data_IF_047803450381
#
_entry.id   IF_047803450381
#
_cell.length_a   1.000
_cell.length_b   1.000
_cell.length_c   1.000
_cell.angle_alpha   90.00
_cell.angle_beta   90.00
_cell.angle_gamma   90.00
#
_symmetry.space_group_name_H-M   'P 1'
#
loop_
_entity.id
_entity.type
_entity.pdbx_description
1 polymer ?
#
# COMPACT_ATOMS: atom_id res chain seq x y z
N UNK A 1 38.64 39.85 2.33
CA UNK A 1 37.22 38.92 3.03
C UNK A 1 36.25 38.37 2.06
N UNK A 2 36.02 36.89 2.21
CA UNK A 2 36.18 35.89 0.98
C UNK A 2 34.77 35.65 0.78
N UNK A 3 34.36 36.93 -1.07
CA UNK A 3 33.18 36.44 -1.57
C UNK A 3 33.13 34.71 -1.96
N UNK A 4 34.22 33.84 -1.67
CA UNK A 4 33.97 32.64 -2.14
C UNK A 4 33.29 31.37 -1.35
N UNK A 5 33.01 31.77 0.35
CA UNK A 5 32.72 31.27 1.06
C UNK A 5 31.37 31.05 0.82
N UNK A 6 30.34 31.90 0.18
CA UNK A 6 28.92 31.99 0.27
C UNK A 6 28.49 30.83 -1.13
N UNK A 7 29.26 30.33 -2.08
CA UNK A 7 28.83 29.74 -2.96
C UNK A 7 28.92 28.13 -2.53
N UNK A 8 29.68 27.51 -1.36
CA UNK A 8 30.38 26.49 -1.24
C UNK A 8 28.99 25.87 -0.14
N UNK A 9 27.97 26.87 0.23
CA UNK A 9 27.11 26.17 1.13
C UNK A 9 26.03 26.14 0.31
N UNK A 10 25.45 26.58 -0.64
CA UNK A 10 24.54 26.52 -1.53
C UNK A 10 24.26 25.10 -2.23
N UNK A 11 25.66 25.09 -2.95
CA UNK A 11 25.35 23.92 -4.02
C UNK A 11 24.68 22.43 -2.97
N UNK A 12 24.87 22.34 -1.55
CA UNK A 12 24.83 21.18 -1.26
C UNK A 12 22.85 21.06 -0.47
N UNK A 13 22.42 22.20 -0.44
CA UNK A 13 20.98 22.25 -0.26
C UNK A 13 20.25 22.35 -1.79
N UNK A 14 20.93 22.61 -3.15
CA UNK A 14 20.19 22.23 -3.97
C UNK A 14 20.21 21.09 -4.51
N UNK A 15 21.51 20.39 -3.96
CA UNK A 15 21.53 18.72 -3.98
C UNK A 15 20.39 18.05 -3.18
N UNK A 16 20.36 18.01 -1.82
CA UNK A 16 19.38 17.78 -1.06
C UNK A 16 17.99 18.30 -1.62
N UNK A 17 17.67 18.97 -1.83
CA UNK A 17 16.67 19.23 -2.64
C UNK A 17 16.00 18.55 -3.53
N UNK A 18 17.05 18.11 -4.98
CA UNK A 18 16.67 17.48 -5.78
C UNK A 18 16.60 16.06 -5.44
N UNK A 19 17.25 15.52 -4.31
CA UNK A 19 16.95 14.01 -3.78
C UNK A 19 15.76 14.39 -3.22
N UNK A 20 15.03 14.96 -2.79
CA UNK A 20 14.14 14.90 -1.89
C UNK A 20 12.95 15.04 -2.99
N UNK A 21 12.93 15.90 -4.30
CA UNK A 21 11.87 15.48 -5.26
C UNK A 21 12.22 14.42 -6.08
N UNK A 22 13.08 13.73 -6.23
CA UNK A 22 13.18 12.37 -6.85
C UNK A 22 12.53 11.41 -5.99
N UNK A 23 12.73 11.24 -4.46
CA UNK A 23 12.14 10.15 -3.95
C UNK A 23 10.92 10.63 -3.58
N UNK A 24 10.48 11.70 -3.57
CA UNK A 24 8.97 12.27 -3.45
C UNK A 24 8.18 12.01 -4.87
N UNK A 25 8.67 12.31 -5.92
CA UNK A 25 8.08 11.85 -6.93
C UNK A 25 8.22 10.19 -7.94
N UNK A 26 9.15 9.33 -6.56
CA UNK A 26 9.64 8.41 -6.55
C UNK A 26 8.39 7.37 -6.40
N UNK A 27 7.81 8.17 -4.64
CA UNK A 27 6.63 7.73 -4.33
C UNK A 27 5.08 7.78 -4.29
N UNK A 28 5.04 8.98 -5.17
CA UNK A 28 3.97 9.74 -6.28
C UNK A 28 3.93 8.34 -7.00
N UNK A 29 4.57 7.76 -7.87
CA UNK A 29 5.14 7.13 -9.21
C UNK A 29 4.55 5.66 -8.45
N UNK A 30 4.85 5.54 -7.47
CA UNK A 30 4.77 4.24 -6.33
C UNK A 30 3.08 3.88 -6.09
N UNK A 31 2.85 5.06 -5.33
CA UNK A 31 1.30 5.42 -5.56
C UNK A 31 0.08 5.32 -6.85
N UNK A 32 0.94 5.04 -7.78
CA UNK A 32 0.66 5.10 -8.82
C UNK A 32 -0.05 3.87 -9.32
N UNK A 33 0.43 2.74 -8.58
CA UNK A 33 -0.29 1.28 -8.93
C UNK A 33 -0.77 1.02 -7.80
N UNK A 34 -1.85 1.21 -8.31
CA UNK A 34 -3.27 0.28 -7.67
C UNK A 34 -2.82 -0.81 -7.56
N UNK A 35 -2.64 -1.53 -6.68
CA UNK A 35 -2.82 -2.96 -6.33
C UNK A 35 -3.79 -3.97 -6.14
N UNK A 36 -4.64 -4.79 -7.00
CA UNK A 36 -5.49 -5.79 -6.35
C UNK A 36 -5.09 -7.31 -6.23
N UNK A 37 -5.50 -7.80 -4.95
CA UNK A 37 -5.10 -9.29 -4.52
C UNK A 37 -6.64 -9.66 -4.69
N UNK A 38 -7.16 -10.85 -4.63
CA UNK A 38 -8.20 -12.00 -4.46
C UNK A 38 -7.85 -12.94 -3.32
N UNK A 39 -8.78 -13.04 -2.23
CA UNK A 39 -8.51 -13.58 -1.24
C UNK A 39 -9.77 -14.64 -1.45
N UNK A 40 -9.11 -15.84 -1.20
CA UNK A 40 -9.79 -16.60 -0.90
C UNK A 40 -9.89 -17.64 -0.10
N UNK A 41 -10.60 -18.13 0.98
CA UNK A 41 -10.83 -18.54 2.09
C UNK A 41 -11.82 -19.61 2.74
N UNK A 42 -11.58 -20.52 4.04
CA UNK A 42 -12.47 -21.84 4.21
C UNK A 42 -13.64 -21.08 4.16
N UNK A 43 -14.60 -22.62 4.00
CA UNK A 43 -15.94 -22.04 4.14
C UNK A 43 -16.26 -22.02 5.75
N UNK A 44 -15.70 -22.65 6.35
CA UNK A 44 -15.45 -22.25 7.69
C UNK A 44 -14.74 -20.75 8.27
N UNK A 45 -14.39 -20.03 7.50
CA UNK A 45 -13.81 -19.05 8.06
C UNK A 45 -14.66 -18.11 7.33
N UNK A 46 -15.92 -18.15 6.32
CA UNK A 46 -16.86 -17.33 5.17
C UNK A 46 -17.49 -16.11 6.72
N UNK A 47 -17.29 -16.71 7.87
CA UNK A 47 -18.22 -15.55 8.71
C UNK A 47 -17.03 -14.34 9.18
N UNK A 48 -15.54 -14.87 8.84
CA UNK A 48 -14.97 -13.61 9.10
C UNK A 48 -14.52 -12.43 8.43
N UNK A 49 -15.13 -12.89 6.74
CA UNK A 49 -15.13 -12.05 5.50
C UNK A 49 -15.72 -10.91 5.73
N UNK A 50 -16.71 -10.27 6.07
CA UNK A 50 -18.13 -9.36 6.25
C UNK A 50 -17.00 -8.17 7.24
N UNK A 51 -16.43 -8.96 8.33
CA UNK A 51 -16.13 -7.56 8.85
C UNK A 51 -14.28 -7.55 8.12
N UNK A 52 -13.92 -8.39 7.75
CA UNK A 52 -12.54 -7.83 6.93
C UNK A 52 -12.76 -7.01 6.02
N UNK A 53 -13.57 -6.53 5.48
CA UNK A 53 -14.45 -6.14 4.37
C UNK A 53 -14.29 -4.77 4.91
N UNK A 54 -15.53 -4.55 6.06
CA UNK A 54 -15.59 -3.62 6.40
C UNK A 54 -14.46 -2.80 7.12
N UNK A 55 -13.62 -3.61 7.73
CA UNK A 55 -12.49 -3.12 8.19
C UNK A 55 -11.58 -2.61 7.08
N UNK A 56 -11.51 -3.19 6.06
CA UNK A 56 -10.03 -2.88 5.27
C UNK A 56 -10.86 -1.43 4.32
N UNK A 57 -12.67 -1.37 4.52
CA UNK A 57 -13.08 -0.27 3.53
C UNK A 57 -13.46 1.04 4.85
N UNK A 58 -12.82 0.52 5.93
CA UNK A 58 -12.88 2.06 6.72
C UNK A 58 -11.32 2.87 6.50
N UNK A 59 -10.26 2.16 5.75
CA UNK A 59 -9.35 2.97 5.00
C UNK A 59 -9.14 3.63 4.04
N UNK A 60 -8.97 4.81 3.45
CA UNK A 60 -9.29 5.46 2.70
C UNK A 60 -8.57 5.25 1.03
N UNK A 61 -7.74 4.50 1.59
CA UNK A 61 -6.54 3.80 0.64
C UNK A 61 -6.61 2.82 0.12
N UNK A 62 -8.03 1.94 0.68
CA UNK A 62 -8.02 0.41 0.31
C UNK A 62 -9.52 -0.08 0.17
N UNK A 63 -9.83 -0.10 -0.90
CA UNK A 63 -11.32 -0.82 -0.95
C UNK A 63 -11.47 -2.51 -1.46
N UNK A 64 -12.52 -2.95 -0.56
CA UNK A 64 -12.79 -4.69 -0.45
C UNK A 64 -14.03 -4.41 -0.67
N UNK A 65 -13.91 -5.73 -1.50
CA UNK A 65 -15.63 -6.17 -1.88
C UNK A 65 -15.52 -7.76 -1.96
N UNK A 66 -16.67 -8.13 -1.30
CA UNK A 66 -16.99 -9.62 -1.58
C UNK A 66 -17.48 -10.29 -3.12
N UNK A 67 -16.77 -11.05 -3.47
CA UNK A 67 -16.61 -11.53 -5.06
C UNK A 67 -17.53 -13.23 -4.87
N UNK A 68 -17.93 -14.17 -4.02
CA UNK A 68 -18.58 -15.17 -3.94
C UNK A 68 -18.56 -15.41 -2.57
N UNK A 69 -18.87 -16.86 -2.04
CA UNK A 69 -18.88 -17.11 -0.64
C UNK A 69 -18.12 -17.13 0.11
N UNK A 70 -16.39 -17.69 -0.87
CA UNK A 70 -15.77 -18.40 -0.14
C UNK A 70 -14.38 -17.17 -0.62
N UNK A 71 -14.57 -16.13 -1.55
CA UNK A 71 -13.15 -15.33 -1.94
C UNK A 71 -14.05 -13.55 -2.03
N UNK A 72 -13.19 -12.90 -1.51
CA UNK A 72 -13.64 -11.46 -1.69
C UNK A 72 -12.36 -11.14 -2.65
N UNK A 73 -12.19 -10.00 -2.70
CA UNK A 73 -10.96 -9.29 -3.69
C UNK A 73 -10.98 -7.56 -2.41
N UNK A 74 -9.60 -7.46 -2.36
CA UNK A 74 -8.79 -6.13 -1.70
C UNK A 74 -7.95 -5.51 -2.56
N UNK A 75 -8.53 -4.20 -3.20
CA UNK A 75 -7.18 -3.13 -3.86
C UNK A 75 -7.14 -2.28 -2.79
N UNK A 76 -5.64 -1.63 -2.91
CA UNK A 76 -5.18 -1.22 -2.39
C UNK A 76 -4.10 0.30 -2.83
N UNK A 77 -3.92 1.05 -2.30
CA UNK A 77 -3.00 2.38 -3.04
C UNK A 77 -2.07 2.11 -2.73
N UNK A 78 -1.09 1.68 -3.77
CA UNK A 78 0.72 1.60 -3.34
C UNK A 78 0.80 0.13 -2.74
N UNK A 79 2.48 0.05 -2.12
CA UNK A 79 2.64 -1.18 -1.69
C UNK A 79 2.36 -0.97 0.07
N UNK A 80 2.60 -0.09 0.75
CA UNK A 80 2.30 0.07 2.53
C UNK A 80 0.99 -0.06 2.76
N UNK A 81 -0.41 0.18 1.67
CA UNK A 81 -1.55 -0.46 2.04
C UNK A 81 -2.02 -1.71 2.04
N UNK A 82 -1.36 -2.17 0.48
CA UNK A 82 -1.02 -3.75 0.39
C UNK A 82 -0.11 -5.05 1.19
N UNK A 83 1.06 -4.11 1.73
CA UNK A 83 1.29 -4.88 3.18
C UNK A 83 0.55 -4.73 4.72
N UNK A 84 -0.12 -3.66 4.58
CA UNK A 84 -1.30 -3.71 5.31
C UNK A 84 -2.08 -5.05 5.78
N UNK A 85 -2.96 -4.48 4.13
CA UNK A 85 -3.67 -5.86 3.93
C UNK A 85 -3.13 -7.21 4.27
N UNK A 86 -2.26 -7.95 3.53
CA UNK A 86 -1.15 -8.96 3.87
C UNK A 86 -1.19 -9.20 5.27
N UNK A 87 -0.66 -8.24 6.03
CA UNK A 87 -0.65 -8.39 7.56
C UNK A 87 -1.76 -8.63 8.33
N UNK A 88 -2.95 -8.18 8.17
CA UNK A 88 -4.75 -8.48 8.45
C UNK A 88 -4.96 -9.89 8.21
N UNK A 89 -4.43 -10.20 7.01
CA UNK A 89 -4.89 -11.47 6.21
C UNK A 89 -3.98 -12.19 7.32
N UNK A 90 -2.95 -12.05 7.21
CA UNK A 90 -1.95 -13.37 7.75
C UNK A 90 -2.31 -13.48 9.54
N UNK A 91 -3.12 -12.09 10.19
CA UNK A 91 -3.37 -12.36 11.60
C UNK A 91 -4.86 -12.71 11.75
N UNK A 92 -5.43 -12.74 10.73
CA UNK A 92 -6.89 -13.32 11.13
C UNK A 92 -7.38 -14.39 10.54
N UNK A 93 -7.26 -14.76 9.26
CA UNK A 93 -7.33 -16.17 8.12
C UNK A 93 -5.65 -16.98 8.93
N UNK A 94 -6.63 -18.19 9.18
CA UNK A 94 -5.74 -19.52 9.73
C UNK A 94 -4.73 -19.95 8.28
N UNK A 95 -5.68 -20.49 7.23
CA UNK A 95 -5.70 -20.76 5.77
C UNK A 95 -6.27 -20.06 4.72
N UNK A 96 -5.12 -18.97 4.04
CA UNK A 96 -5.85 -18.37 2.83
C UNK A 96 -5.05 -18.12 1.51
N UNK A 97 -5.55 -18.24 0.64
CA UNK A 97 -5.11 -18.15 -0.76
C UNK A 97 -4.72 -17.50 -1.44
N UNK A 98 -3.67 -16.34 -1.41
CA UNK A 98 -3.90 -14.92 -2.33
C UNK A 98 -3.08 -14.51 -3.31
N UNK A 99 -4.01 -14.74 -4.65
CA UNK A 99 -3.51 -14.57 -5.85
C UNK A 99 -3.42 -12.63 -6.21
N UNK A 100 -2.94 -12.05 -6.96
CA UNK A 100 -2.32 -11.01 -7.19
C UNK A 100 -3.06 -10.69 -8.72
N UNK A 101 -3.55 -9.85 -8.71
CA UNK A 101 -4.72 -9.50 -10.32
C UNK A 101 -3.67 -8.41 -10.56
N UNK A 102 -3.11 -9.04 -12.28
CA UNK A 102 -1.96 -8.43 -12.76
C UNK A 102 -2.94 -7.04 -14.06
#
# INVERSE_FOLDING_TARGET
EDSNTVKSAFEPYCIAFSEFYRTAIKKIKQYNEMKAIKVFIDEKEQYKMLNLIEKFNSHEDIAATGTGRTDFVVAASGECAMAYVRAVLAGKLDDCTIETIK
#
